data_IF_273398258057
#
_entry.id   IF_273398258057
#
_cell.length_a   1.000
_cell.length_b   1.000
_cell.length_c   1.000
_cell.angle_alpha   90.00
_cell.angle_beta   90.00
_cell.angle_gamma   90.00
#
_symmetry.space_group_name_H-M   'P 1'
#
loop_
_entity.id
_entity.type
_entity.pdbx_description
1 polymer ?
#
# COMPACT_ATOMS: atom_id res chain seq x y z
N UNK A 1 12.72 -10.19 -10.92
CA UNK A 1 11.87 -10.74 -11.97
C UNK A 1 10.10 -10.23 -11.25
N UNK A 2 9.68 -9.46 -12.11
CA UNK A 2 8.01 -9.91 -11.15
C UNK A 2 7.74 -11.42 -10.96
N UNK A 3 6.67 -11.18 -10.38
CA UNK A 3 5.93 -12.22 -9.69
C UNK A 3 4.71 -11.73 -9.15
N UNK A 4 3.65 -12.21 -9.28
CA UNK A 4 3.51 -13.70 -10.68
C UNK A 4 3.74 -13.79 -12.23
N UNK A 5 4.09 -14.34 -13.21
CA UNK A 5 4.41 -14.15 -14.20
C UNK A 5 3.00 -13.53 -15.24
N UNK A 6 2.80 -13.26 -16.22
CA UNK A 6 1.73 -13.24 -16.64
C UNK A 6 0.81 -14.02 -16.82
N UNK A 7 1.35 -15.13 -17.32
CA UNK A 7 0.46 -16.35 -17.31
C UNK A 7 -0.04 -16.80 -15.95
N UNK A 8 0.58 -16.70 -15.24
CA UNK A 8 -0.01 -17.05 -13.77
C UNK A 8 -1.31 -16.07 -13.44
N UNK A 9 -1.19 -14.43 -13.48
CA UNK A 9 -1.65 -13.70 -13.28
C UNK A 9 -3.30 -13.95 -14.27
N UNK A 10 -3.22 -14.31 -15.63
CA UNK A 10 -4.56 -14.86 -16.52
C UNK A 10 -5.13 -16.02 -15.93
N UNK A 11 -4.37 -16.56 -15.07
CA UNK A 11 -5.14 -18.23 -14.67
C UNK A 11 -5.49 -17.41 -13.26
N UNK A 12 -5.16 -17.03 -11.92
CA UNK A 12 -5.82 -16.29 -11.26
C UNK A 12 -6.88 -15.14 -11.31
N UNK A 13 -6.65 -14.31 -12.46
CA UNK A 13 -7.59 -13.46 -12.59
C UNK A 13 -8.94 -14.26 -13.12
N UNK A 14 -9.32 -15.35 -13.33
CA UNK A 14 -10.34 -16.50 -13.60
C UNK A 14 -11.45 -16.55 -11.95
N UNK A 15 -10.83 -16.48 -11.06
CA UNK A 15 -11.22 -16.74 -9.67
C UNK A 15 -11.14 -15.42 -8.63
N UNK A 16 -10.07 -14.98 -9.00
CA UNK A 16 -9.97 -13.96 -8.05
C UNK A 16 -10.14 -12.28 -8.29
N UNK A 17 -10.75 -11.13 -7.76
CA UNK A 17 -10.57 -10.05 -7.89
C UNK A 17 -9.75 -9.32 -7.89
N UNK A 18 -8.82 -9.69 -7.08
CA UNK A 18 -7.43 -8.94 -7.16
C UNK A 18 -6.34 -9.83 -7.69
N UNK A 19 -5.42 -9.44 -7.90
CA UNK A 19 -4.05 -10.40 -7.91
C UNK A 19 -3.07 -9.34 -7.67
N UNK A 20 -2.16 -9.34 -6.79
CA UNK A 20 -0.97 -8.40 -6.52
C UNK A 20 0.01 -8.90 -7.68
N UNK A 21 1.22 -7.86 -8.47
CA UNK A 21 1.81 -8.31 -9.38
C UNK A 21 3.24 -7.43 -8.56
N UNK A 22 4.26 -8.19 -8.02
CA UNK A 22 4.94 -7.67 -6.63
C UNK A 22 6.57 -8.28 -7.12
N UNK A 23 8.13 -7.92 -7.02
CA UNK A 23 8.77 -7.67 -7.48
C UNK A 23 9.87 -8.00 -6.10
N UNK A 24 10.57 -8.43 -5.44
CA UNK A 24 11.59 -8.34 -4.38
C UNK A 24 13.05 -7.24 -5.07
N UNK A 25 13.44 -6.64 -4.43
CA UNK A 25 14.29 -5.88 -4.46
C UNK A 25 15.36 -5.72 -3.52
N UNK A 26 16.48 -5.60 -2.98
CA UNK A 26 17.67 -5.80 -2.30
C UNK A 26 17.31 -3.72 -1.92
N UNK A 27 17.12 -3.92 -0.47
CA UNK A 27 17.27 -2.64 -0.18
C UNK A 27 17.92 -2.41 1.06
N UNK A 28 19.20 -3.18 1.16
CA UNK A 28 19.84 -2.93 2.55
C UNK A 28 20.33 -1.62 2.78
N UNK A 29 20.89 -0.72 1.90
CA UNK A 29 21.27 0.58 2.76
C UNK A 29 19.68 1.71 2.63
N UNK A 30 18.65 1.16 2.29
CA UNK A 30 17.71 1.75 2.59
C UNK A 30 17.05 1.30 4.34
N UNK A 31 16.54 2.75 5.06
CA UNK A 31 15.65 2.61 5.83
C UNK A 31 14.19 2.84 5.80
N UNK A 32 13.38 2.47 5.83
CA UNK A 32 12.31 2.58 5.87
C UNK A 32 11.47 4.44 5.54
N UNK A 33 12.26 4.93 5.92
CA UNK A 33 12.26 6.91 5.70
C UNK A 33 12.79 6.97 4.53
N UNK A 34 13.87 6.75 4.42
CA UNK A 34 14.88 6.37 3.01
C UNK A 34 14.02 6.23 1.71
N UNK A 35 13.50 5.06 2.01
CA UNK A 35 12.72 4.22 0.91
C UNK A 35 11.59 4.92 0.15
N UNK A 36 11.00 5.47 1.28
CA UNK A 36 9.93 6.09 1.35
C UNK A 36 9.73 7.54 0.77
N UNK A 37 10.76 8.42 1.24
CA UNK A 37 11.05 9.81 0.48
C UNK A 37 11.68 9.47 -0.80
N UNK A 38 11.92 8.45 -1.55
CA UNK A 38 12.21 8.38 -3.04
C UNK A 38 11.15 8.05 -3.77
N UNK A 39 9.99 7.20 -2.97
CA UNK A 39 9.20 6.93 -4.15
C UNK A 39 7.73 7.49 -3.63
N UNK A 40 7.92 8.45 -2.73
CA UNK A 40 6.33 8.91 -2.16
C UNK A 40 5.77 10.15 -3.59
N UNK A 41 5.15 10.00 -4.01
CA UNK A 41 4.15 11.55 -4.51
C UNK A 41 2.84 11.87 -4.56
N UNK A 42 2.78 12.81 -4.42
CA UNK A 42 1.58 13.83 -4.19
C UNK A 42 0.85 13.71 -5.42
N UNK A 43 -0.78 13.76 -4.81
CA UNK A 43 -1.30 14.57 -3.58
C UNK A 43 -0.99 13.62 -2.42
N UNK A 44 -1.35 11.80 -2.77
CA UNK A 44 -1.49 10.85 -1.66
C UNK A 44 0.00 9.77 -1.44
N UNK A 45 0.21 9.63 -0.28
CA UNK A 45 1.24 8.50 -0.07
C UNK A 45 1.01 8.91 1.34
N UNK A 46 1.90 7.25 1.97
CA UNK A 46 1.75 6.80 3.47
C UNK A 46 2.64 6.38 3.78
N UNK A 47 3.61 6.37 4.89
CA UNK A 47 4.58 5.30 5.46
C UNK A 47 3.86 4.95 6.64
N UNK A 48 3.55 3.44 7.18
CA UNK A 48 3.19 2.87 8.31
C UNK A 48 4.57 2.11 9.00
N UNK A 49 4.84 2.17 9.97
CA UNK A 49 5.56 1.79 10.83
C UNK A 49 4.95 1.00 11.98
N UNK A 50 5.28 0.20 12.41
CA UNK A 50 4.92 -0.75 13.80
C UNK A 50 5.83 -0.34 14.59
N UNK A 51 5.17 0.04 16.78
CA UNK A 51 6.37 0.13 17.19
C UNK A 51 5.93 -1.24 18.21
N UNK A 52 6.89 -2.22 18.69
CA UNK A 52 6.60 -2.34 19.83
C UNK A 52 7.57 -1.94 20.91
N UNK A 53 6.68 -1.96 22.33
CA UNK A 53 7.35 -1.37 23.96
C UNK A 53 8.36 -0.39 23.12
N UNK A 54 8.24 0.52 22.54
CA UNK A 54 9.02 2.14 22.65
C UNK A 54 10.22 1.96 21.78
N UNK A 55 11.00 0.77 21.90
CA UNK A 55 12.42 0.23 21.40
C UNK A 55 12.39 -0.50 20.29
N UNK A 56 11.34 -1.60 20.07
CA UNK A 56 11.62 -2.57 19.00
C UNK A 56 10.99 -1.58 17.32
N UNK A 57 11.90 -1.17 16.51
CA UNK A 57 11.63 -1.24 15.50
C UNK A 57 10.91 -3.15 14.67
N UNK A 58 9.19 -2.71 14.27
CA UNK A 58 8.61 -3.72 14.01
C UNK A 58 9.34 -4.36 12.85
N UNK A 59 9.03 -5.43 12.67
CA UNK A 59 9.74 -6.65 11.45
C UNK A 59 9.72 -5.89 9.91
N UNK A 60 8.29 -4.82 9.68
CA UNK A 60 7.80 -4.43 9.01
C UNK A 60 7.63 -3.00 8.18
N UNK A 61 7.82 -2.38 7.62
CA UNK A 61 7.29 -0.98 7.75
C UNK A 61 6.14 -0.96 5.47
N UNK A 62 5.33 -0.13 5.97
CA UNK A 62 4.54 -0.47 4.64
C UNK A 62 4.29 1.19 3.84
N UNK A 63 4.59 0.86 2.58
CA UNK A 63 4.30 2.42 1.99
C UNK A 63 3.83 1.63 0.90
N UNK A 64 2.36 3.58 0.80
CA UNK A 64 1.75 3.27 -0.29
C UNK A 64 1.86 4.70 -0.95
N UNK A 65 1.88 4.76 -2.28
CA UNK A 65 2.01 5.79 -2.99
C UNK A 65 1.16 5.77 -4.32
N UNK A 66 0.22 6.97 -5.22
CA UNK A 66 -0.33 6.85 -5.98
C UNK A 66 -1.55 5.19 -5.82
N UNK A 67 -2.31 6.19 -5.02
CA UNK A 67 -3.59 5.37 -4.75
C UNK A 67 -4.59 5.30 -6.11
N UNK A 68 -5.08 4.25 -6.73
CA UNK A 68 -5.81 4.21 -7.93
C UNK A 68 -7.35 5.11 -7.86
N UNK A 69 -7.95 5.52 -6.54
CA UNK A 69 -9.04 5.51 -5.84
C UNK A 69 -8.92 6.21 -4.39
N UNK A 70 -9.43 7.26 -4.32
CA UNK A 70 -9.43 8.06 -2.70
C UNK A 70 -11.01 7.65 -2.42
N UNK A 71 -11.22 7.24 -1.33
CA UNK A 71 -12.63 7.36 -0.61
C UNK A 71 -12.96 8.20 0.35
N UNK A 72 -13.66 9.66 0.61
CA UNK A 72 -13.82 10.53 1.56
C UNK A 72 -15.37 10.50 2.06
N UNK A 73 -15.79 10.74 3.07
CA UNK A 73 -16.84 10.56 4.11
C UNK A 73 -16.97 11.65 4.52
N UNK A 74 -17.94 12.05 4.83
CA UNK A 74 -18.56 13.79 6.03
C UNK A 74 -19.45 14.60 4.98
N UNK A 75 -19.11 15.96 5.48
CA UNK A 75 -20.27 16.82 4.87
C UNK A 75 -19.38 17.54 3.75
N UNK A 76 -20.29 17.63 2.73
CA UNK A 76 -19.83 17.91 1.45
C UNK A 76 -19.39 17.03 1.08
N UNK A 77 -18.99 15.99 1.05
CA UNK A 77 -18.14 14.93 0.34
C UNK A 77 -19.11 13.68 -0.13
N UNK A 78 -18.41 13.28 -1.58
CA UNK A 78 -19.47 12.31 -2.15
C UNK A 78 -20.20 11.10 -2.08
N UNK A 79 -19.43 10.42 -0.46
CA UNK A 79 -20.11 9.67 0.26
C UNK A 79 -21.17 10.41 1.27
N UNK A 80 -21.21 10.96 1.39
CA UNK A 80 -21.91 11.89 2.35
C UNK A 80 -21.18 11.71 4.02
N UNK A 81 -21.75 11.84 5.12
CA UNK A 81 -21.85 11.70 6.32
C UNK A 81 -22.03 9.95 6.53
N UNK A 82 -21.11 9.14 6.30
CA UNK A 82 -20.89 7.93 6.23
C UNK A 82 -19.87 7.34 7.40
N UNK A 83 -20.13 6.08 8.03
CA UNK A 83 -19.32 5.69 8.46
C UNK A 83 -18.38 4.34 7.31
N UNK A 84 -16.93 4.76 6.60
CA UNK A 84 -16.21 4.16 5.33
C UNK A 84 -16.07 2.44 5.75
N UNK A 85 -16.31 2.36 7.55
CA UNK A 85 -16.04 0.94 7.50
C UNK A 85 -16.92 0.37 7.58
N UNK A 86 -18.49 0.86 7.79
CA UNK A 86 -19.34 0.02 7.81
C UNK A 86 -20.12 -0.10 6.41
N UNK A 87 -20.20 -1.53 6.19
CA UNK A 87 -20.52 -1.73 4.59
C UNK A 87 -22.23 -1.21 4.46
#
# INVERSE_FOLDING_TARGET
>A
MYSPTLEQVEQYAKTANLVPIYREINADLETPVSAYLKIARPPYSFLLESVEGGEHIARYSFIGTEPTKVFRTGKGEEYGEVDPLKP
#
